data_IF_693942653187
#
_entry.id   IF_693942653187
#
_cell.length_a   1.000
_cell.length_b   1.000
_cell.length_c   1.000
_cell.angle_alpha   90.00
_cell.angle_beta   90.00
_cell.angle_gamma   90.00
#
_symmetry.space_group_name_H-M   'P 1'
#
loop_
_entity.id
_entity.type
_entity.pdbx_description
1 polymer ?
#
# COMPACT_ATOMS: atom_id res chain seq x y z
N UNK A 1 -29.27 -24.16 -64.26
CA UNK A 1 -27.95 -24.46 -64.20
C UNK A 1 -27.44 -24.04 -62.77
N UNK A 2 -27.26 -24.85 -61.44
CA UNK A 2 -27.11 -23.82 -60.41
C UNK A 2 -25.48 -24.28 -60.42
N UNK A 3 -24.85 -23.18 -59.44
CA UNK A 3 -23.54 -22.72 -59.07
C UNK A 3 -23.25 -21.47 -58.14
N UNK A 4 -23.53 -21.57 -57.14
CA UNK A 4 -23.15 -22.87 -55.96
C UNK A 4 -21.97 -22.38 -55.07
N UNK A 5 -21.71 -21.32 -54.29
CA UNK A 5 -20.32 -21.15 -53.17
C UNK A 5 -20.81 -20.62 -52.27
N UNK A 6 -21.43 -21.39 -50.96
CA UNK A 6 -20.66 -21.30 -49.70
C UNK A 6 -20.69 -19.96 -49.07
N UNK A 7 -21.12 -19.65 -48.05
CA UNK A 7 -20.58 -18.74 -46.95
C UNK A 7 -20.35 -19.48 -45.70
N UNK A 8 -18.50 -19.29 -45.44
CA UNK A 8 -18.23 -20.03 -44.26
C UNK A 8 -18.85 -19.21 -43.10
N UNK A 9 -19.56 -19.20 -42.42
CA UNK A 9 -20.14 -18.82 -41.05
C UNK A 9 -19.09 -19.48 -40.03
N UNK A 10 -17.69 -18.68 -39.94
CA UNK A 10 -17.34 -19.35 -39.26
C UNK A 10 -17.44 -18.44 -37.10
N UNK A 11 -17.78 -19.64 -36.80
CA UNK A 11 -18.48 -19.45 -35.59
C UNK A 11 -17.19 -19.50 -34.18
N UNK A 12 -16.81 -18.62 -33.97
CA UNK A 12 -15.86 -18.25 -32.86
C UNK A 12 -16.23 -18.04 -31.34
N UNK A 13 -16.44 -19.45 -30.91
CA UNK A 13 -16.91 -19.59 -29.39
C UNK A 13 -15.69 -19.64 -28.25
N UNK A 14 -15.15 -18.38 -28.50
CA UNK A 14 -13.92 -18.81 -27.28
C UNK A 14 -14.54 -18.53 -25.78
N UNK A 15 -15.61 -19.73 -25.63
CA UNK A 15 -15.77 -19.95 -24.04
C UNK A 15 -14.86 -20.07 -22.92
N UNK A 16 -14.54 -18.62 -22.84
CA UNK A 16 -13.71 -18.56 -21.41
C UNK A 16 -14.69 -18.51 -20.21
N UNK A 17 -15.05 -19.56 -19.92
CA UNK A 17 -15.59 -20.44 -18.62
C UNK A 17 -14.65 -19.54 -17.27
N UNK A 18 -14.75 -18.08 -17.39
CA UNK A 18 -14.76 -16.90 -15.99
C UNK A 18 -15.25 -18.09 -14.93
N UNK A 19 -14.47 -18.76 -13.95
CA UNK A 19 -14.69 -19.66 -13.13
C UNK A 19 -14.94 -18.64 -12.06
N UNK A 20 -16.43 -18.47 -11.57
CA UNK A 20 -16.50 -17.13 -10.81
C UNK A 20 -15.87 -17.46 -9.79
N UNK A 21 -15.03 -17.58 -8.89
CA UNK A 21 -14.87 -17.50 -7.55
C UNK A 21 -14.83 -17.36 -6.42
N UNK A 22 -15.46 -17.53 -5.62
CA UNK A 22 -16.29 -17.23 -4.54
C UNK A 22 -15.12 -16.25 -3.48
N UNK A 23 -15.37 -15.25 -3.23
CA UNK A 23 -14.92 -14.62 -1.86
C UNK A 23 -15.07 -15.89 -0.65
N UNK A 24 -15.62 -16.74 -0.75
CA UNK A 24 -15.65 -17.72 0.77
C UNK A 24 -14.85 -19.11 0.37
N UNK A 25 -14.29 -18.76 -0.72
CA UNK A 25 -12.89 -20.12 -1.37
C UNK A 25 -11.30 -19.77 -0.84
N UNK A 26 -11.51 -18.44 -0.63
CA UNK A 26 -10.22 -17.47 -0.15
C UNK A 26 -9.25 -18.35 0.57
N UNK A 27 -8.30 -18.39 0.96
CA UNK A 27 -7.40 -18.98 1.92
C UNK A 27 -6.30 -18.43 2.08
N UNK A 28 -5.92 -17.62 3.49
CA UNK A 28 -4.62 -16.90 4.09
C UNK A 28 -3.16 -17.18 3.32
N UNK A 29 -2.90 -16.68 3.08
CA UNK A 29 -1.35 -16.63 2.22
C UNK A 29 0.05 -15.93 3.19
N UNK A 30 -0.31 -16.12 4.80
CA UNK A 30 0.29 -15.87 5.23
C UNK A 30 1.19 -17.01 6.27
N UNK A 31 2.36 -16.70 6.12
CA UNK A 31 3.61 -17.31 6.82
C UNK A 31 4.35 -17.25 7.53
N UNK A 32 4.87 -18.02 8.79
CA UNK A 32 5.49 -17.97 9.37
C UNK A 32 6.97 -17.25 9.26
N UNK A 33 7.43 -17.22 7.91
CA UNK A 33 8.35 -16.33 7.71
C UNK A 33 8.79 -15.44 7.84
N UNK A 34 7.35 -14.61 7.85
CA UNK A 34 7.28 -12.92 7.43
C UNK A 34 7.53 -12.14 9.13
N UNK A 35 7.82 -13.37 10.11
CA UNK A 35 8.00 -13.11 11.59
C UNK A 35 9.54 -12.20 11.14
N UNK A 36 10.08 -12.28 10.77
CA UNK A 36 11.20 -12.38 10.44
C UNK A 36 12.10 -10.98 9.44
N UNK A 37 10.81 -10.79 8.56
CA UNK A 37 10.96 -9.80 7.47
C UNK A 37 11.25 -8.75 7.92
N UNK A 38 12.10 -7.76 7.71
CA UNK A 38 12.63 -6.79 8.12
C UNK A 38 11.69 -5.96 7.48
N UNK A 39 11.39 -4.35 7.89
CA UNK A 39 10.29 -3.85 6.90
C UNK A 39 11.06 -3.61 5.96
N UNK A 40 12.04 -3.19 5.42
CA UNK A 40 12.57 -3.36 4.28
C UNK A 40 12.54 -4.27 3.14
N UNK A 41 12.67 -5.36 3.65
CA UNK A 41 12.45 -6.55 3.14
C UNK A 41 10.90 -7.19 2.63
N UNK A 42 10.45 -6.49 3.47
CA UNK A 42 8.51 -6.21 3.41
C UNK A 42 8.00 -5.28 2.08
N UNK A 43 8.66 -4.47 2.64
CA UNK A 43 8.29 -3.13 1.57
C UNK A 43 9.09 -3.01 0.20
N UNK A 44 10.03 -3.82 0.00
CA UNK A 44 10.58 -3.94 -1.27
C UNK A 44 9.73 -4.96 -1.99
N UNK A 45 9.26 -6.13 -1.43
CA UNK A 45 8.12 -6.90 -1.81
C UNK A 45 6.62 -6.40 -2.37
N UNK A 46 6.37 -5.60 -1.58
CA UNK A 46 4.76 -5.21 -1.43
C UNK A 46 4.72 -4.24 -2.90
N UNK A 47 6.00 -3.18 -2.68
CA UNK A 47 6.15 -2.67 -4.39
C UNK A 47 6.14 -3.52 -5.36
N UNK A 48 6.53 -4.77 -5.37
CA UNK A 48 6.31 -5.18 -6.62
C UNK A 48 4.63 -5.93 -7.14
N UNK A 49 4.02 -5.58 -6.34
CA UNK A 49 2.67 -5.22 -6.63
C UNK A 49 2.05 -4.92 -7.67
N UNK A 50 0.93 -5.45 -8.68
CA UNK A 50 0.65 -4.85 -10.16
C UNK A 50 -0.30 -3.77 -9.91
N UNK A 51 -0.89 -3.42 -8.81
CA UNK A 51 -1.95 -2.75 -8.83
C UNK A 51 -1.28 -1.77 -7.39
N UNK A 52 -0.89 -0.66 -7.23
CA UNK A 52 -0.62 0.36 -5.95
C UNK A 52 -1.37 1.05 -5.78
N UNK A 53 -2.66 2.01 -4.80
CA UNK A 53 -3.28 2.86 -4.86
C UNK A 53 -3.30 3.64 -3.51
N UNK A 54 -3.95 5.00 -3.56
CA UNK A 54 -3.83 5.58 -2.25
C UNK A 54 -5.29 5.51 -1.97
N UNK A 55 -6.04 5.22 -1.22
CA UNK A 55 -7.58 5.10 -0.88
C UNK A 55 -8.15 5.02 0.12
N UNK A 56 -9.36 5.76 0.96
CA UNK A 56 -9.98 6.04 1.67
C UNK A 56 -10.84 4.77 2.26
N UNK A 57 -10.52 4.18 3.84
CA UNK A 57 -11.69 3.22 3.97
C UNK A 57 -12.96 3.54 3.77
N UNK A 58 -14.04 3.10 3.12
CA UNK A 58 -15.31 3.39 3.58
C UNK A 58 -15.99 2.29 4.19
N UNK A 59 -15.67 1.39 4.10
CA UNK A 59 -16.47 0.01 5.54
C UNK A 59 -15.62 -1.19 5.33
N UNK A 60 -15.73 -1.92 6.12
CA UNK A 60 -14.79 -2.62 6.56
C UNK A 60 -15.78 -3.96 7.00
N UNK A 61 -15.66 -4.82 6.53
CA UNK A 61 -16.83 -6.45 6.57
C UNK A 61 -16.21 -7.67 7.13
N UNK A 62 -16.54 -7.92 8.27
CA UNK A 62 -16.03 -9.76 9.04
C UNK A 62 -16.46 -10.81 7.52
N UNK A 63 -16.18 -11.60 6.95
CA UNK A 63 -16.67 -12.63 6.31
C UNK A 63 -16.30 -13.82 7.18
N UNK A 64 -17.35 -14.97 7.36
CA UNK A 64 -17.14 -16.13 7.66
C UNK A 64 -17.22 -16.29 9.19
N UNK A 65 -16.53 -16.85 9.54
CA UNK A 65 -15.83 -17.19 11.06
C UNK A 65 -14.22 -17.38 10.65
N UNK A 66 -13.61 -16.89 12.05
CA UNK A 66 -12.12 -17.05 11.95
C UNK A 66 -11.75 -18.53 11.58
N UNK A 67 -10.46 -18.53 11.12
CA UNK A 67 -10.02 -20.10 10.67
C UNK A 67 -8.74 -20.07 11.17
N UNK A 68 -8.17 -21.33 11.10
CA UNK A 68 -6.77 -21.12 11.82
C UNK A 68 -5.99 -21.12 10.44
N UNK A 69 -5.12 -20.28 10.87
CA UNK A 69 -4.00 -19.41 9.40
C UNK A 69 -3.29 -20.90 8.82
N UNK A 70 -3.14 -21.40 7.41
CA UNK A 70 -2.39 -21.99 6.92
C UNK A 70 -0.91 -21.90 7.52
N UNK A 71 -0.51 -20.76 7.66
CA UNK A 71 0.86 -20.61 7.96
C UNK A 71 1.36 -21.07 9.49
N UNK A 72 0.45 -20.69 10.00
CA UNK A 72 0.51 -21.31 12.03
C UNK A 72 -1.00 -21.41 12.23
N UNK A 73 -1.40 -22.75 12.54
CA UNK A 73 -2.17 -23.33 12.91
C UNK A 73 -3.10 -22.92 14.58
N UNK A 74 -1.58 -22.01 15.33
CA UNK A 74 -2.19 -21.52 16.73
C UNK A 74 -2.60 -19.99 16.50
N UNK A 75 -2.58 -19.31 15.42
CA UNK A 75 -2.77 -18.19 14.97
C UNK A 75 -4.27 -18.39 14.02
N UNK A 76 -5.46 -17.57 14.27
CA UNK A 76 -6.74 -17.36 13.77
C UNK A 76 -6.74 -16.33 12.89
N UNK A 77 -6.80 -16.62 11.77
CA UNK A 77 -7.27 -15.46 10.89
C UNK A 77 -8.66 -15.22 10.37
N UNK A 78 -9.08 -13.81 9.90
CA UNK A 78 -10.28 -13.93 9.53
C UNK A 78 -10.54 -13.23 7.97
N UNK A 79 -11.43 -13.49 7.43
CA UNK A 79 -11.37 -12.76 6.21
C UNK A 79 -11.97 -11.21 6.17
N UNK A 80 -11.57 -10.64 5.49
CA UNK A 80 -12.32 -9.13 5.73
C UNK A 80 -12.46 -8.40 4.20
N UNK A 81 -13.31 -8.20 4.08
CA UNK A 81 -13.46 -7.10 2.73
C UNK A 81 -13.44 -5.28 3.27
N UNK A 82 -12.82 -5.37 2.46
CA UNK A 82 -12.46 -3.92 2.31
C UNK A 82 -13.13 -2.90 0.90
N UNK A 83 -13.81 -1.63 1.35
CA UNK A 83 -14.16 -1.09 0.33
C UNK A 83 -13.62 0.43 0.46
N UNK A 84 -12.99 0.75 -0.84
CA UNK A 84 -12.21 1.96 -0.49
C UNK A 84 -12.78 3.09 -1.23
N UNK A 85 -12.68 3.86 -1.33
CA UNK A 85 -12.88 5.03 -2.08
C UNK A 85 -11.48 5.59 -2.68
N UNK A 86 -11.30 5.63 -3.89
CA UNK A 86 -9.78 5.35 -4.56
C UNK A 86 -9.49 6.89 -4.84
N UNK A 87 -8.24 7.52 -4.33
CA UNK A 87 -7.89 9.06 -4.23
C UNK A 87 -7.26 9.21 -5.01
N UNK A 88 -6.07 8.13 -5.63
CA UNK A 88 -4.79 8.29 -6.51
C UNK A 88 -4.69 7.35 -7.16
N UNK A 89 -4.53 7.00 -8.04
CA UNK A 89 -4.08 5.49 -9.22
C UNK A 89 -2.08 6.04 -8.86
N UNK A 90 -1.87 5.07 -8.19
CA UNK A 90 0.00 5.32 -8.18
C UNK A 90 -0.02 4.60 -9.67
N UNK A 91 0.05 2.80 -9.39
CA UNK A 91 0.34 2.18 -10.16
C UNK A 91 -0.65 1.13 -10.51
N UNK A 92 -1.07 0.87 -11.49
CA UNK A 92 -2.09 0.10 -12.54
C UNK A 92 -3.05 0.13 -13.12
N UNK A 93 -3.94 -0.57 -13.90
CA UNK A 93 -5.28 1.00 -13.83
C UNK A 93 -6.86 -0.15 -12.62
N UNK A 94 -7.33 1.39 -12.49
CA UNK A 94 -8.01 1.01 -11.34
C UNK A 94 -9.56 0.33 -12.04
N UNK A 95 -10.02 -0.80 -11.54
CA UNK A 95 -11.09 -1.51 -12.31
C UNK A 95 -12.52 -0.72 -12.06
N UNK A 96 -12.86 -0.08 -11.48
CA UNK A 96 -14.06 0.52 -10.53
C UNK A 96 -13.56 1.59 -9.24
N UNK A 97 -14.37 2.66 -9.01
CA UNK A 97 -14.21 3.17 -8.29
C UNK A 97 -15.33 3.46 -7.40
N UNK A 98 -16.36 2.88 -5.98
CA UNK A 98 -15.02 2.39 -4.91
C UNK A 98 -14.97 1.03 -5.01
N UNK A 99 -13.69 1.19 -4.66
CA UNK A 99 -12.84 -0.16 -4.91
C UNK A 99 -13.02 -0.97 -3.89
N UNK A 100 -13.40 -2.26 -4.10
CA UNK A 100 -13.30 -3.36 -3.08
C UNK A 100 -12.14 -4.56 -3.27
N UNK A 101 -11.83 -4.68 -2.04
CA UNK A 101 -10.68 -6.18 -2.16
C UNK A 101 -10.41 -6.69 -0.54
N UNK A 102 -9.90 -7.40 -0.68
CA UNK A 102 -9.69 -8.51 0.36
C UNK A 102 -8.38 -8.93 1.08
N UNK A 103 -8.33 -9.41 2.45
CA UNK A 103 -7.34 -9.66 2.69
C UNK A 103 -7.80 -10.16 3.88
N UNK A 104 -6.84 -11.38 4.66
CA UNK A 104 -7.38 -12.07 6.14
C UNK A 104 -6.33 -11.30 7.13
N UNK A 105 -6.88 -11.09 8.39
CA UNK A 105 -6.61 -10.01 9.58
C UNK A 105 -6.23 -10.89 10.48
N UNK A 106 -5.62 -10.46 11.53
CA UNK A 106 -5.28 -11.46 12.98
C UNK A 106 -6.87 -11.50 13.45
N UNK A 107 -7.30 -12.81 14.01
CA UNK A 107 -8.54 -12.35 14.29
C UNK A 107 -8.77 -12.25 15.74
N UNK A 108 -9.43 -11.75 16.13
CA UNK A 108 -9.16 -11.04 17.84
C UNK A 108 -9.63 -12.35 19.10
N UNK A 109 -10.24 -13.71 17.84
CA UNK A 109 -10.17 -15.04 18.64
C UNK A 109 -8.82 -15.86 18.90
N UNK A 110 -7.84 -15.05 18.47
CA UNK A 110 -6.67 -15.86 18.18
C UNK A 110 -5.92 -15.95 19.34
N UNK A 111 -5.47 -16.87 20.32
CA UNK A 111 -5.22 -16.41 21.37
C UNK A 111 -3.49 -16.27 21.57
N UNK A 112 -2.67 -16.33 20.48
CA UNK A 112 -2.10 -15.68 19.95
C UNK A 112 -1.59 -14.72 18.93
N UNK A 113 -0.44 -13.69 19.39
CA UNK A 113 -0.74 -12.51 18.55
C UNK A 113 0.50 -13.30 16.92
N UNK A 114 0.36 -12.39 16.08
CA UNK A 114 1.06 -13.15 14.96
C UNK A 114 2.42 -13.11 15.08
N UNK A 115 3.19 -12.00 15.69
CA UNK A 115 4.50 -11.89 16.35
C UNK A 115 5.02 -10.65 15.42
N UNK A 116 4.09 -10.12 14.34
CA UNK A 116 4.17 -9.31 13.47
C UNK A 116 3.22 -7.78 14.13
N UNK A 117 3.73 -6.82 13.37
CA UNK A 117 2.54 -5.16 13.35
C UNK A 117 1.46 -6.21 12.67
N UNK A 118 -0.09 -5.79 13.05
CA UNK A 118 -1.23 -6.56 12.00
C UNK A 118 -1.56 -5.48 11.97
N UNK A 119 -2.15 -5.50 10.46
CA UNK A 119 -3.52 -4.14 10.20
C UNK A 119 -4.88 -4.35 10.20
N UNK A 120 -5.09 -3.39 11.31
CA UNK A 120 -6.34 -3.37 11.65
C UNK A 120 -7.17 -1.56 10.40
N UNK A 121 -8.08 -2.21 9.50
CA UNK A 121 -8.92 -1.36 9.07
C UNK A 121 -9.55 -0.79 9.77
N UNK A 122 -10.38 0.38 9.69
CA UNK A 122 -10.78 0.95 10.29
C UNK A 122 -11.65 2.54 9.25
N UNK A 123 -12.61 2.83 8.95
CA UNK A 123 -13.49 3.86 8.30
C UNK A 123 -12.65 4.74 8.44
N UNK A 124 -12.76 5.42 7.15
CA UNK A 124 -11.68 6.89 7.52
C UNK A 124 -10.86 7.01 7.25
N UNK A 125 -10.29 6.12 7.22
CA UNK A 125 -8.33 5.66 7.45
C UNK A 125 -7.62 6.11 6.07
N UNK A 126 -6.78 6.77 5.31
CA UNK A 126 -6.41 6.54 4.44
C UNK A 126 -4.85 6.03 4.22
N UNK A 127 -4.74 5.18 3.54
CA UNK A 127 -3.53 4.34 3.10
C UNK A 127 -3.06 3.78 1.38
N UNK A 128 -2.29 3.55 1.41
CA UNK A 128 -1.58 3.19 0.18
C UNK A 128 -1.49 1.43 0.50
N UNK A 129 -2.05 1.01 -0.45
CA UNK A 129 -2.68 -0.46 -0.69
C UNK A 129 -1.81 -0.77 -1.68
N UNK A 130 -1.07 -1.89 -1.23
CA UNK A 130 -0.63 -3.00 -2.86
C UNK A 130 -1.58 -3.77 -2.54
N UNK A 131 -1.87 -4.31 -4.26
CA UNK A 131 -2.77 -5.01 -4.36
C UNK A 131 -2.70 -5.74 -5.36
N UNK A 132 -3.07 -6.97 -5.71
CA UNK A 132 -2.85 -8.12 -6.77
C UNK A 132 -4.56 -8.25 -7.10
N UNK A 133 -4.83 -8.89 -8.40
CA UNK A 133 -6.01 -9.56 -9.13
C UNK A 133 -5.84 -11.21 -8.83
N UNK A 134 -6.43 -11.88 -8.31
CA UNK A 134 -6.34 -13.09 -8.37
C UNK A 134 -7.67 -13.77 -8.64
N UNK A 135 -8.22 -14.75 -9.79
CA UNK A 135 -9.40 -14.80 -10.57
C UNK A 135 -9.98 -14.08 -10.30
N UNK A 136 -9.85 -12.84 -10.49
CA UNK A 136 -11.13 -11.89 -11.18
C UNK A 136 -11.44 -10.62 -9.29
N UNK A 137 -10.98 -11.20 -8.56
CA UNK A 137 -11.01 -10.53 -7.13
C UNK A 137 -9.58 -9.97 -6.59
N UNK A 138 -9.80 -8.71 -6.41
CA UNK A 138 -8.44 -7.76 -5.99
C UNK A 138 -8.48 -8.24 -4.43
N UNK A 139 -7.29 -8.64 -3.77
CA UNK A 139 -6.59 -9.11 -2.78
C UNK A 139 -5.19 -7.80 -2.40
N UNK A 140 -5.06 -7.75 -0.78
CA UNK A 140 -3.72 -7.27 -0.55
C UNK A 140 -2.57 -8.74 -0.87
N UNK A 141 -1.93 -7.93 -0.55
CA UNK A 141 -0.38 -8.80 -1.41
C UNK A 141 0.47 -9.48 -0.55
N UNK A 142 -0.30 -9.10 0.19
CA UNK A 142 -0.29 -10.30 2.27
C UNK A 142 -1.02 -10.07 3.02
N UNK A 143 -1.44 -11.06 4.04
CA UNK A 143 -2.27 -11.12 4.95
C UNK A 143 -1.65 -10.91 5.99
N UNK A 144 -2.51 -10.80 7.24
CA UNK A 144 -2.17 -10.47 8.80
C UNK A 144 -1.13 -9.18 8.71
N UNK A 145 -0.45 -9.43 7.96
CA UNK A 145 0.98 -8.06 8.62
C UNK A 145 0.78 -7.01 7.26
N UNK A 146 1.25 -5.46 8.52
CA UNK A 146 0.75 -4.09 7.54
C UNK A 146 1.19 -4.21 6.56
N UNK A 147 0.23 -4.68 5.37
CA UNK A 147 1.06 -4.85 3.73
C UNK A 147 0.17 -3.32 3.39
N UNK A 148 0.91 -1.82 3.83
CA UNK A 148 0.15 -0.97 3.74
C UNK A 148 1.04 -0.02 4.25
N UNK A 149 0.72 1.33 3.40
CA UNK A 149 1.54 2.39 4.31
C UNK A 149 0.38 3.84 4.81
N UNK A 150 0.25 3.94 6.05
CA UNK A 150 -0.35 5.39 6.45
C UNK A 150 -0.59 6.65 6.04
N UNK A 151 -1.32 7.36 5.49
CA UNK A 151 -1.08 8.99 5.11
C UNK A 151 -1.78 9.94 5.74
N UNK A 152 -0.61 10.52 6.68
CA UNK A 152 -1.59 11.52 7.43
C UNK A 152 -1.79 13.02 7.07
N UNK A 153 -1.38 13.29 5.61
CA UNK A 153 -1.54 14.24 4.73
C UNK A 153 -3.56 14.43 4.57
N UNK A 154 -3.64 15.59 4.02
CA UNK A 154 -4.83 15.28 2.96
C UNK A 154 -4.66 15.07 1.92
N UNK A 155 -5.89 15.26 1.26
CA UNK A 155 -6.18 14.64 -0.20
C UNK A 155 -5.39 15.38 -0.80
N UNK A 156 -4.79 15.02 -2.02
CA UNK A 156 -4.31 15.33 -3.40
C UNK A 156 -5.18 15.70 -4.23
N UNK A 157 -4.89 16.70 -5.28
CA UNK A 157 -5.86 16.87 -6.66
C UNK A 157 -5.89 15.88 -7.67
N UNK A 158 -6.58 15.22 -8.52
CA UNK A 158 -7.06 14.32 -9.51
C UNK A 158 -5.95 14.05 -10.29
N UNK A 159 -5.08 12.99 -10.41
CA UNK A 159 -4.14 12.52 -11.20
C UNK A 159 -2.69 13.44 -10.60
N UNK A 160 -2.53 13.65 -9.51
CA UNK A 160 -1.30 13.85 -9.31
C UNK A 160 0.04 12.77 -8.89
N UNK A 161 -0.45 11.57 -9.45
CA UNK A 161 0.43 10.59 -9.19
C UNK A 161 1.09 10.59 -10.85
N UNK A 162 -0.03 10.98 -12.17
CA UNK A 162 0.15 11.62 -13.01
C UNK A 162 1.60 11.27 -13.77
N UNK A 163 2.73 10.80 -14.54
CA UNK A 163 3.53 10.91 -14.79
C UNK A 163 5.19 10.33 -14.16
N UNK A 164 4.76 10.59 -12.08
CA UNK A 164 5.62 9.94 -11.63
C UNK A 164 6.16 8.68 -12.11
N UNK A 165 7.13 8.24 -11.16
CA UNK A 165 7.32 7.23 -11.10
C UNK A 165 6.38 6.47 -9.64
N UNK A 166 5.43 5.25 -9.73
CA UNK A 166 5.03 4.91 -8.30
C UNK A 166 6.06 5.25 -7.45
N UNK A 167 7.44 4.65 -6.75
CA UNK A 167 8.23 5.16 -5.55
C UNK A 167 8.18 6.64 -5.51
N UNK A 168 8.42 7.47 -6.53
CA UNK A 168 8.20 9.10 -6.35
C UNK A 168 6.80 9.71 -6.06
N UNK A 169 6.10 8.95 -6.51
CA UNK A 169 4.48 9.61 -6.30
C UNK A 169 3.98 9.20 -4.34
N UNK A 170 4.27 7.76 -3.76
CA UNK A 170 4.13 6.98 -2.83
C UNK A 170 5.15 8.40 -2.31
N UNK A 171 6.66 8.06 -2.13
CA UNK A 171 7.00 9.55 -1.41
C UNK A 171 6.28 10.65 -1.25
N UNK A 172 5.95 11.50 -2.21
CA UNK A 172 5.13 12.61 -2.17
C UNK A 172 3.65 12.66 -1.65
N UNK A 173 2.85 11.96 -1.49
CA UNK A 173 1.81 11.37 -1.08
C UNK A 173 2.07 11.38 0.74
N UNK A 174 2.99 10.72 1.10
CA UNK A 174 3.68 10.52 2.19
C UNK A 174 4.36 11.94 3.23
N UNK A 175 4.85 12.66 2.64
CA UNK A 175 5.67 13.82 2.94
C UNK A 175 5.49 15.09 2.04
N UNK A 176 4.96 15.02 1.29
CA UNK A 176 4.12 16.85 0.83
C UNK A 176 3.08 17.11 1.79
N UNK A 177 2.90 18.25 2.80
CA UNK A 177 1.56 18.74 3.25
C UNK A 177 0.69 18.90 2.30
N UNK A 178 -0.79 18.40 2.60
CA UNK A 178 -1.52 18.78 1.86
C UNK A 178 -2.94 18.76 2.80
N UNK A 179 -3.40 19.89 2.89
CA UNK A 179 -4.82 20.09 4.16
C UNK A 179 -4.74 19.01 5.80
N UNK A 180 -3.50 18.90 6.37
CA UNK A 180 -3.02 18.72 7.49
C UNK A 180 -4.44 18.79 8.72
N UNK A 181 -5.07 17.74 8.70
CA UNK A 181 -6.05 18.10 10.06
C UNK A 181 -5.50 17.86 11.43
N UNK A 182 -4.92 16.92 11.34
CA UNK A 182 -4.19 16.45 12.30
C UNK A 182 -2.11 16.70 12.10
N UNK A 183 -2.13 17.68 12.68
CA UNK A 183 -0.42 17.60 12.87
C UNK A 183 0.26 17.32 13.95
N UNK A 184 -0.29 16.42 14.84
CA UNK A 184 0.63 15.70 16.08
C UNK A 184 0.68 14.00 15.26
N UNK A 185 -0.78 13.72 14.65
CA UNK A 185 -0.63 12.45 14.16
C UNK A 185 0.68 12.53 12.35
N UNK A 186 0.55 13.67 11.70
CA UNK A 186 1.61 13.41 10.66
C UNK A 186 3.11 13.67 11.17
N UNK A 187 3.27 14.43 11.94
CA UNK A 187 5.03 14.32 12.55
C UNK A 187 5.30 13.19 13.33
N UNK A 188 4.13 12.69 13.98
CA UNK A 188 4.38 11.00 14.68
C UNK A 188 4.43 9.79 13.25
N UNK A 189 4.22 10.63 12.42
CA UNK A 189 4.20 9.52 10.88
C UNK A 189 5.65 9.63 10.24
N UNK A 190 6.26 10.99 10.44
CA UNK A 190 7.65 11.52 9.68
C UNK A 190 8.28 10.31 9.37
N UNK A 191 8.70 10.05 10.42
CA UNK A 191 9.75 9.05 10.54
C UNK A 191 9.44 7.36 9.59
N UNK A 192 8.36 6.63 10.03
CA UNK A 192 8.26 5.94 9.37
C UNK A 192 7.70 6.08 7.72
N UNK A 193 7.32 7.36 7.80
CA UNK A 193 6.79 7.95 6.30
C UNK A 193 7.97 8.13 5.22
N UNK A 194 9.16 8.77 5.48
CA UNK A 194 10.90 8.80 5.17
C UNK A 194 11.39 7.47 5.37
N UNK A 195 11.30 6.91 5.80
CA UNK A 195 12.09 5.62 5.81
C UNK A 195 11.69 5.08 4.69
N UNK A 196 9.99 4.42 4.51
CA UNK A 196 9.13 4.05 3.62
C UNK A 196 9.99 4.55 1.66
N UNK A 197 9.68 6.07 2.03
CA UNK A 197 10.26 7.26 1.02
C UNK A 197 11.67 6.65 0.62
N UNK A 198 12.31 6.49 1.41
CA UNK A 198 13.63 6.25 1.15
C UNK A 198 13.98 4.76 0.43
N UNK A 199 13.12 3.85 0.69
CA UNK A 199 13.63 2.49 0.38
C UNK A 199 12.37 2.62 -0.94
N UNK A 200 11.71 3.28 -1.14
CA UNK A 200 10.71 3.00 -2.59
C UNK A 200 11.41 3.66 -3.50
N UNK A 201 11.59 5.29 -3.33
CA UNK A 201 12.50 6.38 -3.96
C UNK A 201 13.87 6.28 -3.95
N UNK A 202 14.20 6.98 -3.38
CA UNK A 202 15.86 7.00 -2.89
C UNK A 202 15.73 7.98 -1.64
N UNK A 203 16.76 7.71 -0.85
CA UNK A 203 17.29 8.45 0.16
C UNK A 203 17.47 10.19 -0.17
N UNK A 204 18.06 10.39 -1.27
CA UNK A 204 18.55 11.96 -1.81
C UNK A 204 16.82 12.59 -2.12
N UNK A 205 15.93 11.51 -2.77
CA UNK A 205 14.68 12.53 -3.02
C UNK A 205 13.73 12.46 -1.38
N UNK A 206 13.85 11.50 -0.75
CA UNK A 206 13.66 11.66 0.87
C UNK A 206 13.98 12.61 1.42
N UNK A 207 15.30 13.12 1.38
CA UNK A 207 16.18 14.40 2.40
C UNK A 207 15.19 15.42 1.34
N UNK A 208 15.31 15.92 0.15
CA UNK A 208 14.57 16.95 -0.48
C UNK A 208 13.43 17.05 0.18
N UNK A 209 12.52 16.43 0.07
CA UNK A 209 10.94 16.48 0.38
C UNK A 209 11.23 16.87 2.29
N UNK A 210 12.10 16.02 3.03
CA UNK A 210 12.33 16.69 4.48
C UNK A 210 13.06 17.97 4.63
N UNK A 211 13.87 18.76 3.48
CA UNK A 211 14.22 19.93 3.53
C UNK A 211 13.23 21.05 3.38
N UNK A 212 12.29 20.50 2.72
CA UNK A 212 10.93 21.08 2.25
C UNK A 212 10.28 21.48 3.44
N UNK A 213 9.87 20.63 4.33
CA UNK A 213 9.27 20.34 5.41
C UNK A 213 9.68 21.45 6.30
N UNK A 214 11.04 21.25 6.60
CA UNK A 214 11.74 22.13 7.35
C UNK A 214 11.73 23.69 7.42
N UNK A 215 10.95 23.98 5.89
CA UNK A 215 10.67 25.50 6.03
C UNK A 215 9.25 25.83 5.89
N UNK A 216 8.55 24.71 6.43
CA UNK A 216 7.08 24.25 6.48
C UNK A 216 6.45 26.10 7.47
N UNK A 217 5.43 26.45 7.63
CA UNK A 217 5.31 27.19 8.63
C UNK A 217 4.91 26.84 10.04
N UNK A 218 4.50 25.43 9.93
CA UNK A 218 4.48 24.73 11.13
C UNK A 218 5.44 24.61 12.09
N UNK A 219 5.87 24.87 13.03
CA UNK A 219 7.33 25.06 13.76
C UNK A 219 7.06 23.35 14.47
N UNK A 220 6.02 22.47 14.73
CA UNK A 220 6.61 21.25 14.93
C UNK A 220 6.65 20.37 13.61
N UNK A 221 6.05 20.94 12.69
CA UNK A 221 6.72 20.13 11.49
C UNK A 221 7.97 20.19 10.98
N UNK A 222 8.25 21.51 11.02
CA UNK A 222 9.69 22.22 11.22
C UNK A 222 10.92 21.03 11.87
N UNK A 223 10.25 20.85 12.96
CA UNK A 223 11.00 20.44 13.96
C UNK A 223 10.93 18.57 14.02
N UNK A 224 9.92 18.15 13.86
CA UNK A 224 9.43 16.61 13.13
C UNK A 224 10.35 15.80 11.85
N UNK A 225 10.77 16.88 11.25
CA UNK A 225 11.23 16.69 9.64
C UNK A 225 12.77 16.84 9.88
N UNK A 226 13.37 17.62 10.87
CA UNK A 226 14.87 18.21 11.48
C UNK A 226 15.54 16.66 12.17
N UNK A 227 14.36 16.24 12.82
CA UNK A 227 14.89 15.06 14.06
C UNK A 227 14.46 13.87 13.16
N UNK A 228 13.83 13.90 12.10
CA UNK A 228 13.95 12.74 11.04
C UNK A 228 14.82 12.59 10.34
N UNK A 229 15.33 13.39 9.96
CA UNK A 229 16.29 13.89 8.61
C UNK A 229 18.14 13.03 10.33
N UNK A 230 17.95 13.58 10.98
CA UNK A 230 18.79 13.30 11.60
C UNK A 230 19.19 12.09 12.32
N UNK A 231 17.70 10.91 12.48
CA UNK A 231 17.54 9.96 12.35
C UNK A 231 18.20 9.19 11.15
N UNK A 232 17.87 9.75 10.30
CA UNK A 232 18.32 9.10 8.56
C UNK A 232 19.37 9.54 8.22
N UNK A 233 20.25 10.30 8.67
CA UNK A 233 21.59 10.43 8.60
C UNK A 233 22.61 8.78 8.84
N UNK A 234 21.31 8.25 10.31
CA UNK A 234 22.63 7.32 10.65
C UNK A 234 22.41 6.04 10.47
N UNK A 235 20.97 6.03 9.60
CA UNK A 235 20.80 4.81 8.72
C UNK A 235 21.71 4.99 7.21
N UNK A 236 21.07 5.90 6.47
CA UNK A 236 21.78 6.08 5.07
C UNK A 236 22.96 7.10 4.93
N UNK A 237 24.05 6.83 5.31
CA UNK A 237 25.14 7.71 5.53
C UNK A 237 25.59 8.37 4.01
N UNK A 238 24.94 7.92 2.98
CA UNK A 238 25.13 8.84 1.75
C UNK A 238 24.54 9.99 2.03
N UNK A 239 23.58 9.78 2.70
CA UNK A 239 22.91 11.48 3.04
C UNK A 239 23.76 12.83 3.07
N UNK A 240 24.71 12.30 4.44
CA UNK A 240 26.20 13.45 5.12
C UNK A 240 26.97 13.76 3.63
N UNK A 241 27.27 13.48 2.61
CA UNK A 241 28.00 13.56 1.64
C UNK A 241 28.01 15.08 1.39
N UNK A 242 26.62 15.92 1.15
CA UNK A 242 26.68 17.22 0.43
C UNK A 242 27.80 18.72 0.96
N UNK A 243 28.21 18.59 1.65
CA UNK A 243 29.06 20.08 2.58
C UNK A 243 30.74 19.72 2.04
N UNK A 244 30.92 18.85 1.30
CA UNK A 244 32.46 18.92 1.26
C UNK A 244 32.77 18.71 0.03
N UNK A 245 32.23 19.93 -0.82
CA UNK A 245 33.30 20.32 -1.77
C UNK A 245 32.69 21.67 -2.60
N UNK A 246 32.76 22.82 -2.22
CA UNK A 246 32.42 24.24 -2.71
C UNK A 246 33.36 25.28 -2.26
N UNK A 247 34.75 24.92 -2.19
CA UNK A 247 35.86 26.12 -1.75
C UNK A 247 37.08 25.93 -2.34
N UNK A 248 37.56 25.54 -3.82
CA UNK A 248 38.71 25.58 -4.21
C UNK A 248 38.27 25.71 -5.87
#
# INVERSE_FOLDING_TARGET
MPIGRDIIAGVVIFGQMAACSHPAQLRDQWQTSERQLSFEKWLQRASAAPLIVLGRVLSVDKIGQPQRSHGDAQVKTELTRIRIDVEQEIKGAIPANPMEFYLFELSEESDVGAGVPAYIPVAGQRRIYFLRAEAGIYRSVGDVARYNLEVWNGAHEPGFCRGMSPGRCVSELLLVPVGIADVEAFVSGLWPSAYASGILSSPENTKELLDKLRKYPDARIVKGASETLQMLEQWWPSLKKENVHNDK
#
